data_IF_955550589510
#
_entry.id   IF_955550589510
#
_cell.length_a   1.000
_cell.length_b   1.000
_cell.length_c   1.000
_cell.angle_alpha   90.00
_cell.angle_beta   90.00
_cell.angle_gamma   90.00
#
_symmetry.space_group_name_H-M   'P 1'
#
loop_
_entity.id
_entity.type
_entity.pdbx_description
1 polymer ?
#
# COMPACT_ATOMS: atom_id res chain seq x y z
N UNK A 1 2.54 22.30 -8.51
CA UNK A 1 1.75 21.56 -8.02
C UNK A 1 2.48 19.91 -8.92
N UNK A 2 2.64 19.22 -7.58
CA UNK A 2 3.62 18.20 -8.31
C UNK A 2 1.87 16.85 -8.04
N UNK A 3 1.90 16.06 -8.97
CA UNK A 3 1.43 15.08 -9.28
C UNK A 3 1.69 13.49 -9.10
N UNK A 4 1.63 12.82 -8.31
CA UNK A 4 1.54 11.42 -8.78
C UNK A 4 0.81 10.38 -9.00
N UNK A 5 1.32 10.25 -10.74
CA UNK A 5 -0.16 9.30 -11.07
C UNK A 5 0.40 6.96 -11.53
N UNK A 6 -0.60 7.00 -11.69
CA UNK A 6 -0.15 5.08 -10.72
C UNK A 6 -1.37 4.72 -11.05
N UNK A 7 -0.87 3.19 -10.76
CA UNK A 7 -2.16 2.13 -10.90
C UNK A 7 -1.85 1.29 -9.61
N UNK A 8 -3.51 0.65 -9.72
CA UNK A 8 -3.92 -0.05 -8.49
C UNK A 8 -3.02 -1.38 -8.84
N UNK A 9 -1.73 -1.10 -8.39
CA UNK A 9 -1.25 -2.72 -8.39
C UNK A 9 0.05 -2.14 -10.15
N UNK A 10 0.88 -3.52 -10.00
CA UNK A 10 1.85 -3.41 -10.71
C UNK A 10 2.23 -4.62 -11.88
N UNK A 11 2.19 -6.07 -10.78
CA UNK A 11 2.36 -7.40 -11.20
C UNK A 11 1.19 -7.91 -11.67
N UNK A 12 0.68 -7.49 -12.87
CA UNK A 12 0.36 -8.51 -13.98
C UNK A 12 1.20 -8.82 -15.48
N UNK A 13 0.74 -10.41 -15.55
CA UNK A 13 1.52 -11.02 -17.05
C UNK A 13 0.86 -10.51 -18.12
N UNK A 14 -0.91 -10.25 -17.80
CA UNK A 14 -1.52 -9.49 -18.98
C UNK A 14 -0.82 -8.39 -20.22
N UNK A 15 0.14 -7.90 -18.53
CA UNK A 15 0.97 -6.81 -19.47
C UNK A 15 2.02 -6.63 -20.45
N UNK A 16 2.44 -7.89 -20.52
CA UNK A 16 3.66 -8.28 -21.26
C UNK A 16 3.24 -8.33 -22.28
N UNK A 17 4.01 -7.28 -23.24
CA UNK A 17 3.99 -7.38 -25.08
C UNK A 17 3.06 -5.98 -25.21
N UNK A 18 2.74 -5.56 -24.26
CA UNK A 18 2.20 -4.45 -24.16
C UNK A 18 2.80 -3.01 -23.13
N UNK A 19 2.92 -3.72 -21.93
CA UNK A 19 3.69 -2.15 -21.04
C UNK A 19 4.66 -2.74 -20.82
N UNK A 20 4.88 -4.40 -20.50
CA UNK A 20 6.25 -4.65 -20.04
C UNK A 20 7.14 -5.26 -21.31
N UNK A 21 7.91 -5.50 -21.65
CA UNK A 21 8.87 -6.14 -22.42
C UNK A 21 8.65 -7.69 -22.25
N UNK A 22 8.30 -8.58 -23.28
CA UNK A 22 7.56 -9.50 -23.81
C UNK A 22 8.40 -10.66 -22.71
N UNK A 23 9.79 -10.96 -22.54
CA UNK A 23 10.02 -11.47 -21.64
C UNK A 23 10.97 -11.41 -20.23
N UNK A 24 9.89 -10.25 -19.43
CA UNK A 24 10.26 -10.01 -17.92
C UNK A 24 9.88 -10.60 -17.02
N UNK A 25 10.51 -10.91 -16.01
CA UNK A 25 10.56 -11.78 -15.19
C UNK A 25 9.85 -10.73 -14.00
N UNK A 26 9.12 -11.42 -13.32
CA UNK A 26 7.76 -10.72 -12.26
C UNK A 26 9.03 -10.31 -11.15
N UNK A 27 10.14 -10.43 -10.82
CA UNK A 27 11.49 -9.69 -10.11
C UNK A 27 11.49 -8.65 -10.09
N UNK A 28 11.58 -8.18 -11.98
CA UNK A 28 11.97 -7.33 -12.16
C UNK A 28 10.34 -5.97 -12.52
N UNK A 29 9.42 -6.91 -12.76
CA UNK A 29 8.39 -5.61 -13.05
C UNK A 29 7.79 -4.65 -12.43
N UNK A 30 8.73 -4.29 -10.74
CA UNK A 30 8.77 -3.36 -10.06
C UNK A 30 9.64 -1.84 -10.61
N UNK A 31 10.58 -2.65 -11.00
CA UNK A 31 11.86 -2.13 -11.46
C UNK A 31 11.62 -1.22 -12.68
N UNK A 32 11.24 -2.00 -13.51
CA UNK A 32 10.66 -1.26 -14.75
C UNK A 32 9.04 -0.51 -14.56
N UNK A 33 7.96 -0.83 -14.24
CA UNK A 33 7.14 -0.16 -13.89
C UNK A 33 7.61 1.60 -13.40
N UNK A 34 8.57 1.63 -12.62
CA UNK A 34 8.83 2.66 -11.20
C UNK A 34 9.53 3.55 -12.48
N UNK A 35 10.15 2.78 -13.46
CA UNK A 35 10.65 3.70 -14.93
C UNK A 35 9.93 4.41 -15.72
N UNK A 36 8.10 4.54 -15.55
CA UNK A 36 7.85 4.55 -16.35
C UNK A 36 5.96 5.54 -15.64
N UNK A 37 6.11 4.94 -13.97
CA UNK A 37 5.18 5.82 -13.48
C UNK A 37 5.75 6.14 -12.26
N UNK A 38 5.80 7.38 -11.61
CA UNK A 38 6.24 8.20 -10.39
C UNK A 38 5.42 7.24 -9.18
N UNK A 39 4.30 6.16 -9.00
CA UNK A 39 3.66 5.74 -7.90
C UNK A 39 2.98 4.71 -8.26
N UNK A 40 2.63 3.99 -7.47
CA UNK A 40 1.76 2.50 -7.15
C UNK A 40 0.57 2.53 -6.20
N UNK A 41 -0.27 1.85 -6.31
CA UNK A 41 -1.19 1.38 -4.94
C UNK A 41 -0.67 0.08 -5.36
N UNK A 42 -0.63 -0.89 -3.98
CA UNK A 42 -0.05 -1.82 -3.63
C UNK A 42 -1.68 -2.73 -2.61
N UNK A 43 -1.84 -3.65 -3.87
CA UNK A 43 -3.06 -4.37 -3.07
C UNK A 43 -3.02 -5.61 -2.63
N UNK A 44 -1.80 -6.02 -2.59
CA UNK A 44 -1.19 -7.18 -2.33
C UNK A 44 -1.56 -7.43 -0.75
N UNK A 45 -1.43 -5.83 -0.03
CA UNK A 45 -1.23 -6.09 1.34
C UNK A 45 -2.44 -6.01 2.19
N UNK A 46 -3.80 -5.94 1.01
CA UNK A 46 -4.77 -5.99 1.34
C UNK A 46 -5.36 -7.47 1.77
N UNK A 47 -4.41 -8.87 1.35
CA UNK A 47 -5.12 -9.95 1.82
C UNK A 47 -4.17 -10.54 3.03
N UNK A 48 -2.77 -10.10 2.97
CA UNK A 48 -1.67 -10.52 4.44
C UNK A 48 -1.45 -9.00 4.58
N UNK A 49 -0.74 -9.09 6.27
CA UNK A 49 -0.14 -8.05 7.15
C UNK A 49 1.19 -8.15 5.85
N UNK A 50 1.88 -6.66 5.86
CA UNK A 50 3.50 -6.81 4.45
C UNK A 50 4.40 -7.25 5.87
N UNK A 51 4.91 -8.27 5.52
CA UNK A 51 6.33 -8.36 5.69
C UNK A 51 7.48 -7.13 5.30
N UNK A 52 8.27 -6.52 6.68
CA UNK A 52 9.19 -5.84 6.38
C UNK A 52 10.37 -6.18 5.41
N UNK A 53 10.87 -7.33 5.15
CA UNK A 53 11.93 -7.97 3.83
C UNK A 53 11.33 -7.26 2.70
N UNK A 54 10.18 -7.67 2.38
CA UNK A 54 9.27 -7.12 1.38
C UNK A 54 9.08 -5.78 1.17
N UNK A 55 8.95 -4.71 1.93
CA UNK A 55 8.88 -3.18 2.02
C UNK A 55 10.57 -3.07 1.47
N UNK A 56 11.08 -3.74 2.12
CA UNK A 56 12.56 -3.29 2.09
C UNK A 56 13.02 -3.90 0.56
N UNK A 57 12.84 -4.88 -0.16
CA UNK A 57 12.83 -5.31 -1.35
C UNK A 57 12.23 -4.35 -2.31
N UNK A 58 10.84 -4.03 -2.01
CA UNK A 58 10.40 -2.90 -2.87
C UNK A 58 11.16 -1.51 -3.34
N UNK A 59 11.82 -1.07 -1.52
CA UNK A 59 12.10 0.36 -1.62
C UNK A 59 13.49 -0.02 -2.68
N UNK A 60 14.10 -0.62 -2.71
CA UNK A 60 15.49 -0.79 -3.59
C UNK A 60 15.18 -0.92 -4.62
N UNK A 61 14.04 -1.31 -5.23
CA UNK A 61 13.69 -1.32 -6.68
C UNK A 61 13.34 -0.14 -7.33
N UNK A 62 13.24 1.11 -6.51
CA UNK A 62 12.21 1.87 -7.02
C UNK A 62 13.35 3.32 -6.48
N UNK A 63 13.37 4.78 -7.49
CA UNK A 63 13.75 6.19 -6.84
C UNK A 63 13.11 6.51 -5.54
N UNK A 64 13.88 7.17 -4.74
CA UNK A 64 13.57 7.81 -3.76
C UNK A 64 12.60 8.76 -4.10
N UNK A 65 12.37 9.42 -5.19
CA UNK A 65 11.06 10.00 -5.32
C UNK A 65 9.23 9.70 -5.61
N UNK A 66 10.31 8.07 -5.80
CA UNK A 66 8.58 7.10 -5.91
C UNK A 66 8.01 6.96 -4.51
N UNK A 67 6.15 6.92 -5.15
CA UNK A 67 5.54 6.81 -3.76
C UNK A 67 4.45 5.63 -4.10
N UNK A 68 4.84 4.74 -2.42
CA UNK A 68 4.07 3.87 -2.40
C UNK A 68 2.30 4.05 -1.91
N UNK A 69 1.51 3.90 -2.08
CA UNK A 69 0.16 4.19 -1.80
C UNK A 69 0.09 1.95 -0.95
N UNK A 70 -0.11 2.15 0.37
CA UNK A 70 -0.34 0.81 0.66
C UNK A 70 -1.91 0.51 1.09
N UNK A 71 -2.77 -0.52 0.47
CA UNK A 71 -3.88 -0.98 0.65
C UNK A 71 -3.71 -1.52 2.06
N UNK A 72 -4.64 -1.19 3.32
CA UNK A 72 -4.79 -1.22 4.74
C UNK A 72 -5.04 -3.35 4.54
N UNK A 73 -5.19 -3.78 5.11
CA UNK A 73 -5.23 -5.14 5.11
C UNK A 73 -6.90 -5.13 5.79
N UNK A 74 -7.51 -6.29 4.69
CA UNK A 74 -8.82 -6.78 4.92
C UNK A 74 -9.30 -6.85 6.69
N UNK A 75 -8.15 -7.36 7.26
CA UNK A 75 -8.29 -7.64 8.67
C UNK A 75 -8.99 -6.69 9.13
N UNK A 76 -8.30 -5.69 8.64
CA UNK A 76 -8.58 -4.15 9.88
C UNK A 76 -10.16 -3.82 9.39
N UNK A 77 -10.28 -3.40 7.97
CA UNK A 77 -11.29 -2.73 7.35
C UNK A 77 -12.34 -3.89 7.25
N UNK A 78 -12.37 -4.88 7.27
CA UNK A 78 -13.49 -5.40 6.65
C UNK A 78 -13.76 -6.74 7.51
N UNK A 79 -13.05 -7.45 8.35
CA UNK A 79 -13.24 -8.83 9.40
C UNK A 79 -13.76 -7.45 10.78
N UNK A 80 -12.49 -6.82 11.32
CA UNK A 80 -12.60 -5.86 12.61
C UNK A 80 -13.88 -4.75 12.57
N UNK A 81 -13.80 -4.74 10.98
CA UNK A 81 -14.39 -3.43 10.79
C UNK A 81 -14.50 -2.19 11.35
N UNK A 82 -12.94 -1.63 11.42
CA UNK A 82 -12.33 -0.69 12.24
C UNK A 82 -12.39 -0.85 13.48
N UNK A 83 -12.75 -1.99 14.11
CA UNK A 83 -13.03 -1.84 16.28
C UNK A 83 -12.28 -2.89 16.77
N UNK A 84 -11.34 -2.56 17.08
CA UNK A 84 -10.17 -3.02 18.19
C UNK A 84 -8.85 -3.62 17.15
N UNK A 85 -8.65 -2.14 16.18
CA UNK A 85 -7.83 -2.55 15.53
C UNK A 85 -6.01 -2.39 15.71
N UNK A 86 -6.17 -1.88 16.85
CA UNK A 86 -4.73 -1.21 17.03
C UNK A 86 -3.47 -1.76 16.76
N UNK A 87 -3.51 -3.13 17.39
CA UNK A 87 -2.34 -3.67 17.34
C UNK A 87 -2.29 -4.12 15.37
N UNK A 88 -2.92 -4.32 14.57
CA UNK A 88 -2.49 -4.43 13.44
C UNK A 88 -2.78 -3.42 12.21
N UNK A 89 -2.86 -1.72 13.05
CA UNK A 89 -2.62 -0.46 12.02
C UNK A 89 -1.03 -0.28 13.20
N UNK A 90 -0.63 -0.63 14.24
CA UNK A 90 0.75 -0.37 14.88
C UNK A 90 1.44 -1.22 14.06
N UNK A 91 1.21 -2.87 13.67
CA UNK A 91 2.09 -3.37 13.10
C UNK A 91 2.01 -2.70 11.65
N UNK A 92 1.22 -2.04 10.90
CA UNK A 92 1.10 -1.61 9.46
C UNK A 92 2.55 -0.92 9.29
N UNK A 93 1.83 0.63 10.23
CA UNK A 93 2.69 1.76 9.67
C UNK A 93 4.14 1.27 10.54
N UNK A 94 4.20 0.69 11.42
CA UNK A 94 6.01 0.06 12.07
C UNK A 94 6.63 -0.13 10.63
N UNK A 95 6.18 -1.22 10.04
CA UNK A 95 6.36 -1.88 8.78
C UNK A 95 7.18 -0.88 7.46
N UNK A 96 5.87 -0.25 7.14
CA UNK A 96 5.74 0.68 6.47
C UNK A 96 7.10 2.35 6.20
N UNK A 97 7.21 2.35 8.10
CA UNK A 97 8.87 3.02 8.06
C UNK A 97 9.89 2.74 7.07
N UNK A 98 9.80 1.69 6.59
CA UNK A 98 10.97 1.09 5.55
C UNK A 98 10.75 1.43 4.52
N UNK A 99 9.82 2.25 4.07
CA UNK A 99 9.62 2.59 2.84
C UNK A 99 10.71 4.09 2.65
N UNK A 100 10.82 4.76 3.69
CA UNK A 100 11.06 5.94 4.12
C UNK A 100 10.18 6.76 3.40
N UNK A 101 10.95 8.00 2.77
CA UNK A 101 10.63 8.55 1.83
C UNK A 101 9.62 8.25 0.83
N UNK A 102 9.40 6.86 0.36
CA UNK A 102 8.38 6.21 -0.69
C UNK A 102 7.53 6.37 0.10
N UNK A 103 7.18 6.01 1.29
CA UNK A 103 5.73 6.39 1.77
C UNK A 103 4.70 7.16 1.32
N UNK A 104 4.17 7.12 0.46
CA UNK A 104 2.77 8.13 0.19
C UNK A 104 1.74 8.29 0.96
N UNK A 105 0.67 7.18 0.77
CA UNK A 105 -0.39 6.67 2.20
C UNK A 105 -0.62 5.66 2.26
N UNK A 106 -1.71 5.24 3.07
CA UNK A 106 -2.44 4.23 3.74
C UNK A 106 -3.91 4.34 3.29
N UNK A 107 -4.23 3.11 2.13
CA UNK A 107 -5.93 3.56 1.69
C UNK A 107 -6.76 2.59 2.61
N UNK A 108 -7.45 2.99 3.35
CA UNK A 108 -8.21 1.78 4.26
C UNK A 108 -10.03 2.06 3.39
N UNK A 109 -9.75 1.37 2.22
CA UNK A 109 -11.64 1.28 1.75
C UNK A 109 -11.80 0.18 2.37
N UNK A 110 -13.07 0.78 3.11
CA UNK A 110 -14.34 -0.03 3.90
C UNK A 110 -15.13 -1.04 2.80
N UNK A 111 -15.72 -1.98 3.16
CA UNK A 111 -16.63 -2.62 2.23
C UNK A 111 -18.30 -2.39 2.67
N UNK A 112 -19.01 -2.27 1.27
CA UNK A 112 -19.83 -1.63 0.94
C UNK A 112 -21.02 -1.44 1.93
N UNK A 113 -20.97 -2.59 2.86
CA UNK A 113 -22.14 -2.83 3.62
C UNK A 113 -21.89 -2.39 5.23
N UNK A 114 -20.94 -1.52 5.04
CA UNK A 114 -20.66 -0.79 6.48
C UNK A 114 -21.36 0.40 6.81
N UNK A 115 -22.34 0.35 7.19
CA UNK A 115 -23.20 1.66 7.96
C UNK A 115 -22.27 2.93 8.13
N UNK A 116 -22.36 4.11 7.76
CA UNK A 116 -22.08 5.04 8.46
C UNK A 116 -21.83 4.98 10.29
N UNK A 117 -20.90 5.69 10.94
CA UNK A 117 -20.56 4.96 12.26
C UNK A 117 -19.46 5.95 12.50
N UNK A 118 -19.90 6.96 13.25
CA UNK A 118 -19.10 8.18 13.47
C UNK A 118 -17.80 8.07 14.57
N UNK A 119 -18.98 7.52 15.64
CA UNK A 119 -17.78 7.53 16.99
C UNK A 119 -16.88 6.32 16.60
N UNK A 120 -17.12 5.04 15.87
CA UNK A 120 -16.23 4.23 15.48
C UNK A 120 -15.23 4.70 15.04
N UNK A 121 -15.46 5.46 13.38
CA UNK A 121 -14.40 6.35 12.83
C UNK A 121 -13.39 7.11 13.85
N UNK A 122 -13.95 7.74 14.42
CA UNK A 122 -13.10 8.69 15.64
C UNK A 122 -12.30 8.04 16.64
N UNK A 123 -12.90 7.02 17.26
CA UNK A 123 -12.07 5.90 17.72
C UNK A 123 -11.16 5.28 16.88
N UNK A 124 -11.01 4.82 15.77
CA UNK A 124 -10.24 4.49 15.33
C UNK A 124 -9.01 5.14 14.63
N UNK A 125 -9.41 6.64 14.15
CA UNK A 125 -8.63 7.55 13.97
C UNK A 125 -7.65 8.05 15.08
N UNK A 126 -8.35 7.99 16.10
CA UNK A 126 -7.08 7.89 17.87
C UNK A 126 -6.15 7.14 17.26
N UNK A 127 -6.62 5.74 16.86
CA UNK A 127 -5.17 4.56 16.67
C UNK A 127 -4.42 5.00 15.49
N UNK A 128 -4.61 6.14 15.08
CA UNK A 128 -3.79 6.66 13.66
C UNK A 128 -2.82 7.33 14.24
N UNK A 129 -2.83 8.17 15.51
CA UNK A 129 -2.26 9.50 16.02
C UNK A 129 -0.68 8.88 15.95
N UNK A 130 -0.01 7.85 16.02
CA UNK A 130 1.30 7.24 15.67
C UNK A 130 2.32 8.10 14.20
N UNK A 131 2.64 8.77 14.33
CA UNK A 131 3.21 9.82 13.51
C UNK A 131 4.04 9.16 12.76
N UNK A 132 3.88 8.68 11.45
CA UNK A 132 5.15 8.49 10.11
C UNK A 132 5.02 9.89 9.76
N UNK A 133 6.57 10.19 10.30
CA UNK A 133 6.76 11.65 9.21
C UNK A 133 7.73 10.62 8.06
#
# INVERSE_FOLDING_TARGET
>A
MKLWVGTSGYSYKEWLGRFYPERLSAKEMLRFYASRFPAVEINNTFYRLPKESVLLSWAEQVPPEFRFVLKAPQRITHVRRLKDAGAEVEYLFRVATVLGLRAGAVLFQLPPYLRKDIERLQNFLSCLSIRVR
#
